data_IF_625532461702
#
_entry.id   IF_625532461702
#
_cell.length_a   1.000
_cell.length_b   1.000
_cell.length_c   1.000
_cell.angle_alpha   90.00
_cell.angle_beta   90.00
_cell.angle_gamma   90.00
#
_symmetry.space_group_name_H-M   'P 1'
#
loop_
_entity.id
_entity.type
_entity.pdbx_description
1 polymer ?
#
# COMPACT_ATOMS: atom_id res chain seq x y z
N UNK A 1 -29.36 12.54 7.78
CA UNK A 1 -28.68 11.29 7.19
C UNK A 1 -27.61 10.96 7.74
N UNK A 2 -26.43 10.80 8.82
CA UNK A 2 -25.12 10.47 9.46
C UNK A 2 -24.26 9.66 8.11
N UNK A 3 -23.29 10.12 7.87
CA UNK A 3 -22.29 9.80 6.81
C UNK A 3 -22.12 7.85 7.18
N UNK A 4 -21.99 7.64 7.99
CA UNK A 4 -22.21 5.99 8.49
C UNK A 4 -23.35 5.36 7.92
N UNK A 5 -24.66 6.18 8.16
CA UNK A 5 -26.35 5.28 7.37
C UNK A 5 -26.02 5.38 6.01
N UNK A 6 -24.98 6.46 5.36
CA UNK A 6 -24.86 6.43 3.83
C UNK A 6 -24.35 5.16 3.43
N UNK A 7 -22.97 4.92 4.23
CA UNK A 7 -22.03 4.11 4.05
C UNK A 7 -22.84 2.52 3.92
N UNK A 8 -23.53 2.24 4.63
CA UNK A 8 -23.88 1.09 5.62
C UNK A 8 -25.64 0.60 4.00
N UNK A 9 -26.28 1.96 3.64
CA UNK A 9 -26.90 1.94 2.88
C UNK A 9 -26.55 1.44 1.03
N UNK A 10 -25.72 1.67 0.84
CA UNK A 10 -24.58 1.37 -0.01
C UNK A 10 -24.35 0.45 -0.31
N UNK A 11 -23.75 -0.53 0.82
CA UNK A 11 -22.91 -1.71 0.98
C UNK A 11 -24.96 -2.89 0.66
N UNK A 12 -25.51 -2.37 1.48
CA UNK A 12 -26.79 -2.99 0.95
C UNK A 12 -27.36 -2.87 -0.28
N UNK A 13 -27.21 -1.80 -1.26
CA UNK A 13 -27.47 -2.21 -2.41
C UNK A 13 -26.14 -2.97 -3.17
N UNK A 14 -25.05 -2.81 -2.52
CA UNK A 14 -23.83 -3.77 -3.37
C UNK A 14 -24.16 -5.20 -2.93
N UNK A 15 -25.04 -5.60 -1.59
CA UNK A 15 -25.06 -6.87 -1.02
C UNK A 15 -25.74 -7.94 -2.24
N UNK A 16 -27.17 -6.91 -2.93
CA UNK A 16 -28.12 -7.36 -3.31
C UNK A 16 -27.69 -8.35 -4.61
N UNK A 17 -26.95 -7.51 -5.16
CA UNK A 17 -26.34 -8.38 -6.54
C UNK A 17 -25.13 -9.07 -6.40
N UNK A 18 -24.65 -8.83 -5.23
CA UNK A 18 -23.06 -10.15 -4.96
C UNK A 18 -23.21 -11.73 -5.11
N UNK A 19 -22.21 -11.69 -6.14
CA UNK A 19 -22.46 -12.82 -7.00
C UNK A 19 -20.62 -13.47 -6.89
N UNK A 20 -19.61 -12.85 -5.94
CA UNK A 20 -18.59 -13.17 -6.13
C UNK A 20 -17.89 -13.75 -4.99
N UNK A 21 -19.05 -14.51 -3.89
CA UNK A 21 -19.25 -15.12 -2.78
C UNK A 21 -17.68 -16.45 -2.51
N UNK A 22 -17.83 -16.99 -4.12
CA UNK A 22 -16.78 -18.12 -4.68
C UNK A 22 -15.63 -17.73 -4.65
N UNK A 23 -15.32 -16.62 -4.63
CA UNK A 23 -13.96 -16.29 -4.98
C UNK A 23 -12.73 -17.04 -3.92
N UNK A 24 -11.18 -17.40 -4.69
CA UNK A 24 -10.42 -18.29 -3.47
C UNK A 24 -9.79 -17.35 -2.77
N UNK A 25 -9.30 -17.57 -1.55
CA UNK A 25 -8.44 -16.60 -1.13
C UNK A 25 -7.35 -15.89 -1.61
N UNK A 26 -6.68 -17.10 -2.28
CA UNK A 26 -4.99 -16.78 -3.35
C UNK A 26 -5.88 -15.89 -4.24
N UNK A 27 -4.78 -14.58 -4.65
CA UNK A 27 -5.14 -14.12 -5.95
C UNK A 27 -4.65 -14.55 -6.45
N UNK A 28 -5.65 -14.80 -7.70
CA UNK A 28 -5.29 -15.03 -9.49
C UNK A 28 -4.68 -14.84 -10.17
N UNK A 29 -4.00 -13.70 -9.91
CA UNK A 29 -2.76 -13.22 -10.69
C UNK A 29 -1.42 -13.82 -10.14
N UNK A 30 -1.21 -14.39 -8.44
CA UNK A 30 -0.15 -14.47 -7.93
C UNK A 30 0.55 -13.19 -7.67
N UNK A 31 -0.16 -12.20 -7.50
CA UNK A 31 0.36 -11.07 -7.02
C UNK A 31 -0.34 -10.37 -5.96
N UNK A 32 1.23 -9.84 -5.50
CA UNK A 32 0.57 -8.30 -4.09
C UNK A 32 1.34 -7.34 -4.65
N UNK A 33 0.22 -6.31 -4.20
CA UNK A 33 0.18 -4.49 -4.17
C UNK A 33 0.89 -3.93 -2.88
N UNK A 34 1.57 -3.40 -2.93
CA UNK A 34 2.08 -2.11 -1.49
C UNK A 34 2.26 -0.96 -2.56
N UNK A 35 1.15 0.18 -1.87
CA UNK A 35 0.99 1.53 -2.55
C UNK A 35 0.25 2.16 -1.60
N UNK A 36 0.55 3.56 -1.68
CA UNK A 36 -0.04 4.24 -0.80
C UNK A 36 -1.61 4.25 -0.73
N UNK A 37 -2.05 4.87 1.03
CA UNK A 37 -3.69 5.08 1.02
C UNK A 37 -4.33 6.37 0.50
N UNK A 38 -3.11 7.16 -0.48
CA UNK A 38 -4.16 8.32 -1.11
C UNK A 38 -5.39 8.00 -1.99
N UNK A 39 -6.36 8.57 -1.34
CA UNK A 39 -7.55 8.36 -1.53
C UNK A 39 -7.87 9.01 -3.74
N UNK A 40 -6.96 9.43 -4.00
CA UNK A 40 -6.40 9.19 -5.50
C UNK A 40 -6.23 8.14 -5.91
N UNK A 41 -5.35 6.83 -5.37
CA UNK A 41 -5.33 5.63 -6.00
C UNK A 41 -5.97 4.79 -6.24
N UNK A 42 -6.46 4.53 -7.03
CA UNK A 42 -7.22 3.21 -7.03
C UNK A 42 -6.67 1.76 -8.30
N UNK A 43 -5.67 1.11 -7.33
CA UNK A 43 -4.32 0.18 -7.61
C UNK A 43 -5.66 -0.79 -8.98
N UNK A 44 -6.81 -1.19 -8.44
CA UNK A 44 -7.37 -2.23 -9.16
C UNK A 44 -7.62 -1.24 -10.66
N UNK A 45 -7.93 0.19 -11.02
CA UNK A 45 -8.10 0.87 -11.68
C UNK A 45 -6.59 1.00 -12.86
N UNK A 46 -5.52 1.58 -12.44
CA UNK A 46 -4.39 1.81 -12.23
C UNK A 46 -3.93 0.30 -13.11
N UNK A 47 -3.88 -0.60 -12.67
CA UNK A 47 -3.48 -2.42 -12.84
C UNK A 47 -4.30 -2.82 -13.79
N UNK A 48 -5.58 -2.24 -14.23
CA UNK A 48 -6.55 -3.09 -14.59
C UNK A 48 -7.05 -4.49 -14.25
N UNK A 49 -7.03 -4.35 -12.51
CA UNK A 49 -6.93 -5.95 -11.64
C UNK A 49 -9.06 -6.11 -11.75
N UNK A 50 -8.68 -7.03 -11.80
CA UNK A 50 -10.42 -7.38 -11.14
C UNK A 50 -10.97 -8.06 -9.23
N UNK A 51 -11.71 -7.99 -8.77
CA UNK A 51 -11.75 -8.16 -7.28
C UNK A 51 -11.03 -9.79 -7.24
N UNK A 52 -9.94 -10.18 -6.24
CA UNK A 52 -9.69 -11.26 -6.49
C UNK A 52 -8.43 -11.99 -7.39
N UNK A 53 -7.76 -10.71 -8.14
CA UNK A 53 -6.59 -10.74 -9.02
C UNK A 53 -5.62 -10.73 -7.79
N UNK A 54 -5.47 -9.97 -7.29
CA UNK A 54 -4.43 -9.68 -6.13
C UNK A 54 -4.70 -8.89 -4.83
N UNK A 55 -3.51 -9.71 -3.66
CA UNK A 55 -3.76 -8.77 -2.78
C UNK A 55 -3.37 -7.18 -2.79
N UNK A 56 -3.86 -6.68 -2.13
CA UNK A 56 -3.60 -4.45 -2.10
C UNK A 56 -3.41 -4.74 -0.31
N UNK A 57 -1.77 -4.54 -0.24
CA UNK A 57 -1.70 -3.64 0.64
C UNK A 57 -1.70 -2.11 0.94
N UNK A 58 -2.37 -1.26 1.54
CA UNK A 58 -2.32 0.23 1.39
C UNK A 58 -1.47 0.94 2.72
N UNK A 59 -1.07 1.32 3.05
CA UNK A 59 -0.34 2.63 4.44
C UNK A 59 -0.14 3.83 3.58
N UNK A 60 -0.04 4.53 4.21
CA UNK A 60 0.96 5.88 4.45
C UNK A 60 2.01 5.86 3.63
N UNK A 61 2.42 6.33 2.51
CA UNK A 61 3.23 6.41 1.37
C UNK A 61 3.64 5.02 0.57
N UNK A 62 2.96 4.25 1.20
CA UNK A 62 3.39 2.87 0.34
C UNK A 62 4.40 2.09 0.79
N UNK A 63 4.81 2.65 2.06
CA UNK A 63 6.53 2.15 2.49
C UNK A 63 6.58 0.57 2.82
N UNK A 64 7.54 0.15 2.73
CA UNK A 64 8.10 -1.49 3.36
C UNK A 64 8.08 -1.17 4.51
N UNK A 65 7.16 -0.98 5.78
CA UNK A 65 7.30 -1.00 7.21
C UNK A 65 7.00 -2.71 7.79
N UNK A 66 7.43 -2.69 8.75
CA UNK A 66 7.54 -4.23 9.65
C UNK A 66 6.14 -4.53 9.42
N UNK A 67 4.72 -4.04 9.11
CA UNK A 67 3.53 -4.50 8.99
C UNK A 67 3.65 -5.06 7.55
N UNK A 68 3.37 -3.91 6.45
CA UNK A 68 3.94 -4.08 4.84
C UNK A 68 4.48 -5.59 4.86
N UNK A 69 6.15 -5.88 5.51
CA UNK A 69 6.13 -6.76 4.97
C UNK A 69 5.39 -7.95 5.57
N UNK A 70 5.67 -7.84 6.75
CA UNK A 70 4.34 -9.11 7.58
C UNK A 70 3.55 -9.76 6.62
N UNK A 71 2.67 -8.75 6.03
CA UNK A 71 1.65 -8.53 5.39
C UNK A 71 1.80 -9.57 3.78
N UNK A 72 3.09 -9.06 3.15
CA UNK A 72 3.19 -9.75 1.81
C UNK A 72 4.20 -10.99 2.27
N UNK A 73 5.02 -11.25 3.36
CA UNK A 73 5.47 -12.51 3.70
C UNK A 73 3.98 -13.65 4.11
N UNK A 74 2.94 -13.47 4.70
CA UNK A 74 2.04 -14.09 4.50
C UNK A 74 1.35 -14.41 3.24
N UNK A 75 1.11 -13.44 2.32
CA UNK A 75 0.69 -13.23 1.30
C UNK A 75 1.18 -14.89 0.13
N UNK A 76 2.28 -14.13 0.21
CA UNK A 76 2.98 -15.74 -0.82
C UNK A 76 3.48 -16.98 0.15
N UNK A 77 3.67 -16.89 1.49
CA UNK A 77 3.87 -17.93 2.29
C UNK A 77 2.23 -18.97 2.57
N UNK A 78 1.47 -18.66 2.24
CA UNK A 78 0.30 -18.85 2.56
C UNK A 78 -0.79 -19.48 1.44
N UNK A 79 -0.93 -17.98 0.87
CA UNK A 79 -1.74 -17.56 -0.29
C UNK A 79 -1.52 -17.51 -1.83
N UNK A 80 -0.16 -17.98 -1.48
CA UNK A 80 0.46 -18.39 -3.42
C UNK A 80 1.19 -17.51 -3.86
N UNK A 81 1.08 -15.86 -3.47
CA UNK A 81 2.17 -14.80 -4.54
C UNK A 81 3.23 -15.07 -5.13
N UNK A 82 3.77 -14.94 -5.98
CA UNK A 82 4.83 -14.84 -6.34
C UNK A 82 5.35 -13.79 -7.25
N UNK A 83 4.80 -12.92 -6.96
CA UNK A 83 5.28 -10.93 -7.44
C UNK A 83 5.00 -9.91 -7.11
N UNK A 84 5.85 -9.39 -6.25
CA UNK A 84 5.25 -8.18 -5.32
C UNK A 84 5.88 -6.46 -6.52
N UNK A 85 4.57 -5.69 -6.39
CA UNK A 85 4.98 -4.70 -6.81
C UNK A 85 4.82 -3.39 -5.56
N UNK A 86 5.45 -2.53 -5.27
CA UNK A 86 5.74 -1.62 -4.53
C UNK A 86 5.80 -0.09 -5.07
N UNK A 87 4.83 0.56 -4.90
CA UNK A 87 3.90 1.48 -6.18
C UNK A 87 3.94 2.95 -5.38
N UNK A 88 4.93 3.64 -5.66
CA UNK A 88 5.15 5.12 -4.94
C UNK A 88 3.90 6.16 -5.94
N UNK A 89 3.84 7.54 -5.18
CA UNK A 89 3.31 8.32 -5.99
C UNK A 89 3.47 9.64 -6.16
N UNK A 90 3.41 10.79 -7.02
CA UNK A 90 4.15 11.98 -7.24
C UNK A 90 2.67 12.51 -6.38
N UNK A 91 3.31 13.81 -5.76
CA UNK A 91 2.36 14.96 -4.79
C UNK A 91 1.97 13.91 -3.70
N UNK A 92 2.66 13.22 -3.10
CA UNK A 92 2.71 12.03 -1.71
C UNK A 92 2.73 13.44 -0.46
N UNK A 93 1.33 13.37 0.33
CA UNK A 93 1.52 13.70 1.39
C UNK A 93 2.71 13.52 2.44
N UNK A 94 3.41 12.26 2.42
CA UNK A 94 4.24 11.87 3.15
C UNK A 94 5.45 12.52 2.51
N UNK A 95 5.59 13.56 1.64
CA UNK A 95 6.36 14.50 1.46
C UNK A 95 6.71 15.93 1.64
N UNK A 96 5.21 15.94 2.69
CA UNK A 96 5.60 16.95 3.27
C UNK A 96 5.63 17.40 4.55
N UNK A 97 6.51 15.78 5.30
CA UNK A 97 6.64 15.65 6.87
C UNK A 97 7.87 15.25 7.12
N UNK A 98 8.28 15.48 8.29
CA UNK A 98 9.48 15.00 8.54
C UNK A 98 9.18 13.96 10.12
N UNK A 99 9.90 13.49 10.70
CA UNK A 99 9.76 12.74 11.64
C UNK A 99 9.54 14.06 13.03
N UNK A 100 10.62 14.75 12.71
CA UNK A 100 10.07 16.12 13.63
C UNK A 100 8.94 17.12 13.67
N UNK A 101 8.62 17.22 12.57
CA UNK A 101 7.44 17.91 12.51
C UNK A 101 5.95 16.86 12.53
N UNK A 102 5.93 15.63 12.60
CA UNK A 102 5.16 14.67 13.64
C UNK A 102 4.98 14.67 14.90
N UNK A 103 6.55 14.69 15.74
CA UNK A 103 6.97 14.49 17.06
C UNK A 103 6.32 15.60 17.84
N UNK A 104 6.63 16.68 17.30
CA UNK A 104 6.17 18.06 17.36
C UNK A 104 5.26 18.45 17.38
N UNK A 105 4.35 17.82 16.58
CA UNK A 105 3.02 18.24 16.39
C UNK A 105 1.88 17.59 17.87
N UNK A 106 2.37 16.13 17.71
CA UNK A 106 1.65 15.22 18.21
C UNK A 106 1.99 15.52 19.87
N UNK A 107 3.60 15.82 20.35
CA UNK A 107 3.62 16.30 21.67
C UNK A 107 2.94 17.42 22.37
N UNK A 108 3.03 18.65 21.30
CA UNK A 108 2.22 20.04 21.57
C UNK A 108 0.66 19.42 21.42
N UNK A 109 0.31 18.60 20.94
CA UNK A 109 -1.64 18.82 20.84
C UNK A 109 -2.25 17.63 21.49
N UNK A 110 -1.42 16.76 21.44
CA UNK A 110 -1.99 15.64 22.84
C UNK A 110 -0.98 15.22 23.77
N UNK A 111 -0.01 16.05 23.96
CA UNK A 111 0.80 15.79 24.89
C UNK A 111 1.72 14.65 25.08
N UNK A 112 1.70 13.55 23.77
CA UNK A 112 2.83 12.51 23.27
C UNK A 112 3.62 12.55 23.20
N UNK A 113 4.72 11.79 23.85
CA UNK A 113 6.27 11.30 23.21
C UNK A 113 6.06 10.62 22.47
N UNK A 114 6.35 10.29 21.14
CA UNK A 114 6.30 9.42 19.99
C UNK A 114 7.61 9.47 19.33
N UNK A 115 9.22 10.52 19.98
CA UNK A 115 10.34 10.39 19.71
C UNK A 115 10.86 9.39 19.09
N UNK A 116 10.53 7.67 19.69
CA UNK A 116 10.75 6.96 19.04
C UNK A 116 10.07 6.11 17.38
N UNK A 117 9.35 7.03 17.11
CA UNK A 117 8.44 6.66 16.02
C UNK A 117 8.83 6.92 14.60
N UNK A 118 9.15 6.18 13.87
CA UNK A 118 9.60 6.40 12.43
C UNK A 118 8.60 6.67 11.93
N UNK A 119 7.84 7.49 11.20
CA UNK A 119 6.80 7.82 10.14
C UNK A 119 7.08 7.46 8.71
N UNK A 120 8.04 7.41 8.52
CA UNK A 120 8.70 7.00 7.26
C UNK A 120 7.96 8.23 6.12
N UNK A 121 9.12 9.34 6.39
CA UNK A 121 8.68 9.94 5.54
C UNK A 121 9.37 10.20 3.94
N UNK A 122 8.80 10.41 2.57
CA UNK A 122 9.41 10.10 1.67
C UNK A 122 9.82 12.05 1.13
N UNK A 123 11.25 11.92 0.95
CA UNK A 123 12.39 12.57 0.59
C UNK A 123 12.10 12.69 -0.98
N UNK A 124 12.28 11.62 -1.80
CA UNK A 124 12.28 11.46 -3.38
C UNK A 124 11.50 10.04 -3.03
N UNK A 125 10.38 10.30 -4.26
CA UNK A 125 9.67 8.90 -4.64
C UNK A 125 10.37 7.31 -5.34
N UNK A 126 11.13 8.21 -6.35
CA UNK A 126 12.29 7.17 -7.30
C UNK A 126 12.96 6.73 -6.03
N UNK A 127 13.85 7.14 -5.36
CA UNK A 127 15.18 6.93 -4.35
C UNK A 127 14.16 5.84 -3.09
N UNK A 128 12.86 6.43 -2.89
CA UNK A 128 12.50 5.88 -1.55
C UNK A 128 11.69 4.31 -2.25
N UNK A 129 10.95 4.41 -3.32
CA UNK A 129 10.53 2.90 -4.00
C UNK A 129 12.08 1.98 -3.78
N UNK A 130 12.89 2.52 -4.32
CA UNK A 130 14.31 1.38 -4.64
C UNK A 130 14.54 1.49 -3.14
N UNK A 131 14.74 1.72 -2.08
CA UNK A 131 14.79 1.63 -0.79
C UNK A 131 13.79 0.65 -0.39
N UNK A 132 12.62 0.85 -0.42
CA UNK A 132 11.65 -0.19 -0.31
C UNK A 132 11.44 -1.35 -0.57
N UNK A 133 11.75 -1.71 -2.05
CA UNK A 133 12.16 -2.78 -2.94
C UNK A 133 13.51 -3.28 -2.27
N UNK A 134 14.62 -2.48 -1.83
CA UNK A 134 15.81 -3.49 -1.54
C UNK A 134 15.07 -3.64 0.49
N UNK A 135 14.59 -3.04 0.81
CA UNK A 135 14.33 -3.57 1.97
C UNK A 135 13.11 -4.37 2.32
N UNK A 136 12.36 -5.07 1.27
CA UNK A 136 11.91 -6.10 0.60
C UNK A 136 12.91 -7.31 0.39
N UNK A 137 13.51 -6.76 -0.64
CA UNK A 137 14.53 -8.12 -1.68
C UNK A 137 15.82 -8.60 -0.39
N UNK A 138 16.06 -7.67 0.62
CA UNK A 138 17.18 -8.15 1.68
C UNK A 138 16.08 -8.60 2.94
N UNK A 139 15.15 -8.46 3.14
CA UNK A 139 14.02 -8.78 3.98
C UNK A 139 14.65 -10.46 4.54
N UNK A 140 14.79 -11.19 5.79
CA UNK A 140 14.98 -12.56 6.25
C UNK A 140 13.73 -13.63 5.87
N UNK A 141 13.01 -12.94 5.85
CA UNK A 141 11.59 -13.68 5.70
C UNK A 141 10.98 -13.49 4.37
N UNK A 142 11.62 -12.91 3.37
CA UNK A 142 11.42 -13.08 2.03
C UNK A 142 12.10 -13.74 1.29
N UNK A 143 11.58 -14.71 0.57
CA UNK A 143 12.10 -15.62 -0.33
C UNK A 143 13.00 -14.88 -1.53
N UNK A 144 14.39 -14.82 -1.99
CA UNK A 144 14.60 -14.23 -2.66
C UNK A 144 14.48 -14.56 -4.28
N UNK A 145 13.52 -15.92 -4.52
CA UNK A 145 13.29 -15.67 -5.48
C UNK A 145 11.90 -15.16 -6.06
N UNK A 146 11.29 -14.25 -4.96
CA UNK A 146 10.02 -13.75 -5.25
C UNK A 146 10.35 -12.58 -5.97
N UNK A 147 10.01 -12.02 -7.20
CA UNK A 147 10.12 -11.25 -8.28
C UNK A 147 9.60 -9.54 -7.50
N UNK A 148 10.75 -8.41 -7.21
CA UNK A 148 9.95 -7.46 -6.77
C UNK A 148 10.27 -5.99 -7.44
N UNK A 149 9.17 -5.22 -7.77
CA UNK A 149 9.17 -4.33 -9.14
C UNK A 149 9.02 -2.86 -8.39
N UNK A 150 9.93 -1.86 -8.37
CA UNK A 150 9.20 -0.46 -7.91
C UNK A 150 8.43 0.15 -8.85
N UNK A 151 7.75 1.13 -9.01
CA UNK A 151 6.98 1.85 -9.64
C UNK A 151 6.78 3.42 -8.85
N UNK A 152 6.60 3.94 -9.49
CA UNK A 152 6.45 5.51 -9.44
C UNK A 152 5.04 5.72 -10.12
N UNK A 153 3.81 5.97 -9.48
CA UNK A 153 2.61 6.68 -10.21
C UNK A 153 2.19 7.65 -10.27
N UNK A 154 2.06 8.73 -11.53
CA UNK A 154 1.36 10.15 -11.75
C UNK A 154 0.53 10.17 -11.72
N UNK A 155 0.30 11.28 -10.22
CA UNK A 155 -1.23 11.09 -10.23
C UNK A 155 -2.07 12.38 -11.20
N UNK A 156 -1.14 12.98 -11.48
CA UNK A 156 -1.38 13.94 -12.58
C UNK A 156 -1.92 13.41 -14.11
N UNK A 157 -1.10 12.56 -14.62
CA UNK A 157 -1.17 12.15 -16.14
C UNK A 157 -1.91 10.56 -15.78
N UNK A 158 -1.67 9.85 -14.86
CA UNK A 158 -2.36 8.57 -14.65
C UNK A 158 -1.22 7.45 -15.09
N UNK A 159 -0.24 7.87 -14.96
CA UNK A 159 0.97 6.87 -15.65
C UNK A 159 1.89 6.66 -14.81
N UNK A 160 2.29 4.79 -14.70
CA UNK A 160 3.19 4.36 -14.24
C UNK A 160 4.70 4.14 -14.79
N UNK A 161 5.79 4.49 -14.35
CA UNK A 161 7.04 4.72 -14.56
C UNK A 161 7.76 3.57 -13.59
N UNK A 162 8.58 2.61 -14.27
CA UNK A 162 9.56 1.92 -13.79
C UNK A 162 10.34 2.31 -13.04
N UNK A 163 11.15 2.10 -11.73
CA UNK A 163 12.07 2.28 -11.17
C UNK A 163 12.71 1.25 -10.87
N UNK A 164 12.63 0.20 -10.54
CA UNK A 164 13.69 -0.53 -10.63
C UNK A 164 12.57 -2.33 -10.64
#
# INVERSE_FOLDING_TARGET
>A
MVLIDHLLFANELYARDFVKGGLPRAPRLTLAVLTCMDSRIDPDRILGLQEGDAHVIRNAGGRASDDAIRSLVVSYRLLGTREFLVIHHTDCGMQKITNEIMHDGLLRDLGADVSDVDFLPISDPDETVRGDVDAIRTSPMVNPRIAVHGFVYDVHTGRLHEVV
#
